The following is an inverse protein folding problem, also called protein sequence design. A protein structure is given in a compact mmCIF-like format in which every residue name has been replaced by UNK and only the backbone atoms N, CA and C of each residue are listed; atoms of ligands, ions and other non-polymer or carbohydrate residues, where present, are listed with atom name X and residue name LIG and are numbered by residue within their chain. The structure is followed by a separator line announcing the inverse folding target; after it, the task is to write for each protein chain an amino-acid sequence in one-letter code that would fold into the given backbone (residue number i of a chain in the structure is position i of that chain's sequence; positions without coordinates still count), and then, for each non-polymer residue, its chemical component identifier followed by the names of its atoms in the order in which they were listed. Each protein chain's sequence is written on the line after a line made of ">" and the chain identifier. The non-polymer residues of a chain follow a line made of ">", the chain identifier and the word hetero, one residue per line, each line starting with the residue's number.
data_IF_533742377601
#
_entry.id   IF_533742377601
#
_cell.length_a   1.000
_cell.length_b   1.000
_cell.length_c   1.000
_cell.angle_alpha   90.00
_cell.angle_beta   90.00
_cell.angle_gamma   90.00
#
_symmetry.space_group_name_H-M   'P 1'
#
loop_
_entity.id
_entity.type
_entity.pdbx_description
1 polymer ?
#
# COMPACT_ATOMS: atom_id res chain seq x y z
N UNK A 1 2.35 18.13 -18.17
CA UNK A 1 0.81 18.19 -17.25
C UNK A 1 0.85 18.05 -16.09
N UNK A 2 0.48 18.03 -15.14
CA UNK A 2 0.60 18.02 -13.58
C UNK A 2 -0.34 18.00 -12.91
N UNK A 3 -0.68 17.30 -11.62
CA UNK A 3 -2.28 16.72 -10.62
C UNK A 3 -1.40 17.01 -9.62
N UNK A 4 0.03 17.30 -9.25
CA UNK A 4 0.75 17.30 -7.73
C UNK A 4 0.36 19.15 -7.08
N UNK A 5 0.98 19.33 -6.27
CA UNK A 5 0.86 20.32 -5.57
C UNK A 5 2.50 20.64 -6.26
N UNK A 6 2.28 22.50 -6.46
CA UNK A 6 3.90 22.94 -6.97
C UNK A 6 4.94 23.01 -5.67
N UNK A 7 5.76 22.78 -6.07
CA UNK A 7 6.57 23.42 -4.93
C UNK A 7 7.39 24.56 -5.33
N UNK A 8 8.44 24.89 -4.37
CA UNK A 8 8.61 26.42 -4.99
C UNK A 8 10.10 26.32 -5.30
N UNK A 9 10.60 25.42 -5.50
CA UNK A 9 11.52 25.09 -6.68
C UNK A 9 11.73 24.65 -8.00
N UNK A 10 10.41 25.16 -8.89
CA UNK A 10 9.80 24.84 -10.01
C UNK A 10 10.30 26.43 -10.87
N UNK A 11 11.41 26.01 -11.33
CA UNK A 11 11.98 27.02 -12.59
C UNK A 11 12.20 26.23 -13.46
N UNK A 12 11.96 27.57 -14.96
CA UNK A 12 12.44 26.93 -15.93
C UNK A 12 13.16 27.85 -16.63
N UNK A 13 14.17 27.68 -17.82
CA UNK A 13 15.14 28.29 -18.72
C UNK A 13 14.52 29.08 -19.47
N UNK A 14 13.22 28.30 -20.09
CA UNK A 14 12.59 29.09 -21.12
C UNK A 14 11.02 29.12 -20.81
N UNK A 15 10.15 29.88 -21.44
CA UNK A 15 8.48 29.69 -21.47
C UNK A 15 8.09 28.39 -21.50
N UNK A 16 7.49 27.43 -20.99
CA UNK A 16 6.97 25.89 -21.24
C UNK A 16 5.67 26.54 -20.78
N UNK A 17 4.81 25.82 -21.89
CA UNK A 17 3.02 25.58 -21.67
C UNK A 17 2.92 24.62 -20.21
N UNK A 18 2.05 24.73 -19.27
CA UNK A 18 2.05 24.28 -18.18
C UNK A 18 0.74 24.23 -17.84
N UNK A 19 -0.12 23.10 -17.45
CA UNK A 19 -0.64 22.82 -17.15
C UNK A 19 -1.16 21.68 -16.09
N UNK A 20 -1.51 22.27 -14.28
CA UNK A 20 -1.72 22.15 -13.44
C UNK A 20 -3.37 22.09 -13.21
N UNK A 21 -3.72 20.98 -12.73
CA UNK A 21 -5.27 21.31 -12.25
C UNK A 21 -5.45 20.11 -11.09
N UNK A 22 -6.58 20.20 -10.02
CA UNK A 22 -6.66 19.49 -8.67
C UNK A 22 -7.41 18.25 -9.45
N UNK A 23 -6.97 17.20 -10.24
CA UNK A 23 -7.59 15.75 -10.44
C UNK A 23 -6.75 15.17 -9.01
N UNK A 24 -7.46 13.36 -9.55
CA UNK A 24 -6.73 12.68 -8.78
C UNK A 24 -5.38 12.03 -9.60
N UNK A 25 -5.81 11.99 -11.31
CA UNK A 25 -4.75 11.32 -11.94
C UNK A 25 -3.79 12.46 -12.85
N UNK A 26 -2.59 12.64 -13.50
CA UNK A 26 -2.52 13.28 -14.65
C UNK A 26 -2.87 12.41 -15.73
N UNK A 27 -3.25 11.41 -15.69
CA UNK A 27 -3.73 10.36 -16.89
C UNK A 27 -5.42 10.95 -17.03
N UNK A 28 -6.10 11.54 -16.39
CA UNK A 28 -7.33 12.53 -16.09
C UNK A 28 -7.35 13.53 -17.21
N UNK A 29 -6.37 14.34 -16.91
CA UNK A 29 -5.64 15.66 -17.76
C UNK A 29 -5.81 15.22 -19.28
N UNK A 30 -4.82 13.95 -19.54
CA UNK A 30 -4.75 13.59 -20.54
C UNK A 30 -5.80 12.93 -21.34
N UNK A 31 -6.42 11.87 -20.55
CA UNK A 31 -8.17 11.63 -21.37
C UNK A 31 -8.92 13.37 -21.43
N UNK A 32 -9.17 13.88 -20.97
CA UNK A 32 -9.88 15.00 -21.24
C UNK A 32 -9.48 15.96 -22.24
N UNK A 33 -8.05 15.86 -22.43
CA UNK A 33 -7.50 16.48 -23.48
C UNK A 33 -7.99 15.71 -25.16
N UNK A 34 -8.13 14.58 -25.24
CA UNK A 34 -8.77 13.56 -25.64
C UNK A 34 -10.51 13.95 -26.08
N UNK A 35 -10.79 13.76 -25.21
CA UNK A 35 -12.39 14.26 -24.71
C UNK A 35 -12.94 15.64 -25.60
N UNK A 36 -12.07 16.33 -24.65
CA UNK A 36 -12.61 17.72 -25.55
C UNK A 36 -12.37 18.21 -26.96
N UNK A 37 -11.53 17.42 -27.32
CA UNK A 37 -11.02 17.48 -29.17
C UNK A 37 -12.02 16.77 -29.73
N UNK A 38 -13.06 15.77 -29.40
CA UNK A 38 -13.86 14.61 -29.21
C UNK A 38 -13.23 14.01 -30.48
N UNK A 39 -11.70 13.54 -30.20
CA UNK A 39 -10.40 12.46 -30.14
C UNK A 39 -10.47 11.05 -29.62
N UNK A 40 -10.83 9.93 -30.05
CA UNK A 40 -10.92 8.86 -29.79
C UNK A 40 -9.32 8.48 -28.88
N UNK A 41 -8.94 7.94 -27.82
CA UNK A 41 -7.59 7.35 -27.85
C UNK A 41 -7.65 5.86 -28.62
N UNK A 42 -6.68 5.12 -28.65
CA UNK A 42 -6.79 3.84 -29.42
C UNK A 42 -6.83 2.89 -27.96
N UNK A 43 -7.87 2.36 -28.29
CA UNK A 43 -7.89 0.78 -27.29
C UNK A 43 -6.98 0.52 -26.28
N UNK A 44 -5.68 0.25 -26.58
CA UNK A 44 -4.65 0.43 -25.36
C UNK A 44 -4.23 1.55 -25.04
N UNK A 45 -4.49 2.66 -25.53
CA UNK A 45 -3.68 4.03 -24.74
C UNK A 45 -5.43 4.29 -23.65
N UNK A 46 -6.57 4.07 -23.81
CA UNK A 46 -7.46 3.72 -23.60
C UNK A 46 -7.28 2.94 -21.71
N UNK A 47 -7.08 1.44 -22.27
CA UNK A 47 -6.33 1.15 -21.42
C UNK A 47 -5.23 1.73 -19.95
N UNK A 48 -4.33 2.20 -20.75
CA UNK A 48 -3.19 2.48 -19.99
C UNK A 48 -3.65 4.01 -19.06
N UNK A 49 -4.37 4.83 -19.93
CA UNK A 49 -5.02 5.84 -18.75
C UNK A 49 -6.32 5.14 -18.05
N UNK A 50 -6.89 4.26 -18.38
CA UNK A 50 -7.78 3.71 -17.17
C UNK A 50 -6.68 3.12 -15.79
N UNK A 51 -5.71 2.32 -15.91
CA UNK A 51 -4.81 2.07 -15.17
C UNK A 51 -4.34 2.77 -14.49
N UNK A 52 -3.70 3.85 -15.26
CA UNK A 52 -3.37 5.37 -14.49
C UNK A 52 -4.30 5.73 -13.33
N UNK A 53 -5.51 6.09 -14.02
CA UNK A 53 -6.47 7.00 -13.01
C UNK A 53 -6.69 5.96 -12.07
N UNK A 54 -6.88 4.52 -12.18
CA UNK A 54 -7.05 3.52 -10.86
C UNK A 54 -6.23 3.56 -10.20
N UNK A 55 -4.63 3.74 -10.45
CA UNK A 55 -3.36 3.47 -9.40
C UNK A 55 -3.70 4.95 -8.73
N UNK A 56 -3.55 6.27 -9.62
CA UNK A 56 -2.91 7.43 -8.61
C UNK A 56 -4.56 7.66 -7.55
N UNK A 57 -5.55 6.88 -8.35
CA UNK A 57 -6.92 7.68 -7.57
C UNK A 57 -7.39 6.37 -6.39
N UNK A 58 -6.73 5.29 -6.26
CA UNK A 58 -6.98 3.90 -5.42
C UNK A 58 -8.46 3.18 -5.86
N UNK A 59 -8.55 3.41 -7.11
CA UNK A 59 -9.89 2.77 -7.50
C UNK A 59 -11.35 3.78 -7.36
N UNK A 60 -10.70 5.10 -7.32
CA UNK A 60 -11.87 6.41 -6.88
C UNK A 60 -11.91 6.67 -5.25
N UNK A 61 -11.48 5.83 -4.46
CA UNK A 61 -11.58 6.05 -2.81
C UNK A 61 -10.20 6.99 -2.25
N UNK A 62 -9.03 7.20 -2.91
CA UNK A 62 -8.21 8.70 -2.44
C UNK A 62 -9.09 9.80 -2.17
N UNK A 63 -8.39 10.51 -0.97
CA UNK A 63 -9.25 12.15 -0.96
C UNK A 63 -8.93 12.75 -1.91
N UNK A 64 -7.71 12.47 -2.81
CA UNK A 64 -7.51 13.41 -4.00
C UNK A 64 -8.36 13.06 -5.12
N UNK A 65 -8.92 12.04 -5.26
CA UNK A 65 -9.74 11.83 -5.85
C UNK A 65 -11.39 12.74 -6.39
N UNK A 66 -11.10 13.49 -7.69
CA UNK A 66 -11.91 14.60 -7.85
C UNK A 66 -12.96 13.46 -8.84
N UNK A 67 -14.25 14.43 -9.41
CA UNK A 67 -15.74 14.20 -10.42
C UNK A 67 -14.82 13.97 -11.83
N UNK A 68 -13.88 14.77 -12.19
CA UNK A 68 -12.88 14.45 -13.18
C UNK A 68 -12.43 13.29 -13.65
N UNK A 69 -12.36 12.52 -12.78
CA UNK A 69 -11.66 11.10 -12.91
C UNK A 69 -12.79 9.93 -13.03
N UNK A 70 -14.09 10.14 -12.15
CA UNK A 70 -14.98 9.14 -12.65
C UNK A 70 -15.25 9.42 -13.63
N UNK A 71 -15.53 10.51 -14.46
CA UNK A 71 -16.27 10.81 -15.49
C UNK A 71 -15.47 9.92 -16.61
N UNK A 72 -13.90 10.43 -16.85
CA UNK A 72 -13.25 10.07 -17.63
C UNK A 72 -12.66 8.29 -17.79
N UNK A 73 -12.69 7.77 -16.35
CA UNK A 73 -12.18 6.68 -16.34
C UNK A 73 -13.53 5.81 -16.91
N UNK A 74 -15.29 6.05 -17.16
CA UNK A 74 -15.92 5.84 -17.58
C UNK A 74 -16.04 5.86 -18.77
N UNK A 75 -16.01 7.09 -19.68
CA UNK A 75 -15.56 7.40 -20.80
C UNK A 75 -14.67 6.55 -21.57
N UNK A 76 -13.19 6.30 -20.93
CA UNK A 76 -12.27 5.33 -21.15
C UNK A 76 -12.46 3.77 -21.15
N UNK A 77 -13.37 3.26 -20.23
CA UNK A 77 -13.56 2.11 -19.79
C UNK A 77 -14.63 1.59 -20.75
N UNK A 78 -15.37 2.50 -21.70
CA UNK A 78 -16.34 2.25 -22.73
C UNK A 78 -15.90 1.72 -24.18
N UNK A 79 -14.56 2.62 -24.77
CA UNK A 79 -13.29 2.66 -25.82
C UNK A 79 -12.34 1.49 -25.19
N UNK A 80 -12.07 1.46 -24.11
CA UNK A 80 -11.25 0.20 -24.23
C UNK A 80 -11.64 -1.37 -23.81
N UNK A 81 -12.73 -1.07 -24.14
CA UNK A 81 -13.65 -2.32 -24.14
C UNK A 81 -13.44 -3.61 -22.88
N UNK A 82 -13.20 -2.58 -21.96
CA UNK A 82 -13.12 -4.00 -20.70
C UNK A 82 -13.93 -3.38 -19.42
N UNK A 83 -14.23 -4.91 -18.98
CA UNK A 83 -14.79 -5.07 -17.85
C UNK A 83 -14.47 -4.19 -16.65
N UNK A 84 -14.96 -3.04 -16.15
CA UNK A 84 -14.11 -1.92 -15.35
C UNK A 84 -13.75 -2.88 -13.99
N UNK A 85 -14.49 -3.51 -13.39
CA UNK A 85 -14.86 -4.58 -12.01
C UNK A 85 -13.57 -5.23 -12.27
N UNK A 86 -13.98 -6.22 -13.16
CA UNK A 86 -13.08 -7.43 -13.44
C UNK A 86 -11.24 -6.86 -13.81
N UNK A 87 -11.31 -5.61 -14.66
CA UNK A 87 -10.22 -4.98 -14.84
C UNK A 87 -9.13 -4.32 -13.32
N UNK A 88 -9.77 -3.67 -12.73
CA UNK A 88 -9.67 -2.98 -11.69
C UNK A 88 -9.23 -4.12 -10.77
N UNK A 89 -9.81 -5.51 -9.94
CA UNK A 89 -9.59 -6.48 -9.30
C UNK A 89 -8.17 -7.48 -9.43
N UNK A 90 -8.23 -7.31 -11.11
CA UNK A 90 -6.91 -7.84 -11.56
C UNK A 90 -5.69 -6.95 -11.65
N UNK A 91 -5.46 -5.72 -11.63
CA UNK A 91 -4.92 -4.59 -11.37
C UNK A 91 -4.28 -4.56 -10.11
N UNK A 92 -4.97 -4.31 -9.29
CA UNK A 92 -4.69 -4.15 -7.77
C UNK A 92 -4.26 -5.51 -7.29
N UNK A 93 -4.77 -6.71 -8.05
CA UNK A 93 -3.85 -8.01 -7.40
C UNK A 93 -2.81 -8.33 -7.94
N UNK A 94 -2.39 -8.01 -9.42
CA UNK A 94 -1.01 -7.86 -10.04
C UNK A 94 0.03 -7.27 -8.78
N UNK A 95 -0.21 -6.30 -8.14
CA UNK A 95 0.57 -5.51 -6.88
C UNK A 95 0.65 -6.00 -6.31
N UNK A 96 -0.46 -6.90 -5.43
CA UNK A 96 -0.18 -6.99 -4.04
C UNK A 96 0.42 -8.25 -3.94
N UNK A 97 1.50 -8.24 -2.91
CA UNK A 97 1.95 -9.54 -2.62
C UNK A 97 1.75 -10.37 -2.11
N UNK A 98 -0.07 -10.53 -1.34
CA UNK A 98 -0.57 -11.01 -0.63
C UNK A 98 -1.46 -12.13 -1.47
N UNK A 99 -2.02 -11.51 -2.85
CA UNK A 99 -2.85 -12.11 -3.25
C UNK A 99 -1.59 -12.63 -5.05
N UNK A 100 -0.79 -12.41 -4.93
CA UNK A 100 0.18 -12.77 -6.52
C UNK A 100 1.07 -14.24 -5.78
N UNK A 101 -0.01 -15.05 -4.97
CA UNK A 101 1.00 -16.10 -4.84
C UNK A 101 2.52 -16.25 -4.06
N UNK A 102 3.19 -14.92 -4.28
CA UNK A 102 4.57 -14.88 -3.54
C UNK A 102 4.84 -15.85 -1.95
N UNK A 103 5.71 -16.26 -2.40
CA UNK A 103 6.17 -17.22 -1.28
C UNK A 103 6.29 -16.10 0.00
N UNK A 104 5.68 -16.79 1.30
CA UNK A 104 5.92 -15.81 2.61
C UNK A 104 6.92 -15.36 2.86
N UNK A 105 8.33 -16.19 2.72
CA UNK A 105 9.61 -15.72 2.95
C UNK A 105 9.50 -13.98 2.54
N UNK A 106 9.23 -14.35 1.21
CA UNK A 106 9.39 -13.08 0.13
C UNK A 106 8.87 -12.35 0.81
N UNK A 107 7.74 -12.03 1.13
CA UNK A 107 6.69 -11.52 1.58
C UNK A 107 7.60 -10.49 3.14
N UNK A 108 7.93 -11.39 3.64
CA UNK A 108 8.79 -10.76 5.16
C UNK A 108 10.63 -9.84 4.79
N UNK A 109 10.88 -10.48 3.71
CA UNK A 109 11.95 -9.64 3.54
C UNK A 109 11.65 -8.77 2.59
N UNK A 110 10.51 -8.31 2.03
CA UNK A 110 10.39 -7.35 1.45
C UNK A 110 11.10 -6.01 1.57
N UNK A 111 10.35 -5.36 2.33
CA UNK A 111 10.97 -4.39 3.37
C UNK A 111 11.12 -4.63 5.13
N UNK A 112 12.44 -5.16 4.87
CA UNK A 112 12.30 -6.10 6.16
C UNK A 112 13.65 -5.05 6.96
N UNK A 113 13.53 -4.65 8.39
CA UNK A 113 14.57 -4.11 9.37
C UNK A 113 14.96 -4.93 10.60
N UNK A 114 16.09 -5.18 10.83
CA UNK A 114 16.52 -5.24 12.54
C UNK A 114 16.93 -4.18 13.17
N UNK A 115 16.37 -4.19 14.42
CA UNK A 115 16.84 -3.01 14.99
C UNK A 115 17.20 -3.84 16.48
N UNK A 116 17.49 -3.20 17.52
CA UNK A 116 18.31 -3.86 18.84
C UNK A 116 17.62 -2.43 19.95
N UNK A 117 16.90 -3.29 20.72
CA UNK A 117 16.30 -2.34 21.82
C UNK A 117 16.32 -3.29 23.03
N UNK A 118 16.59 -1.92 24.25
CA UNK A 118 16.99 -2.86 25.33
C UNK A 118 18.04 -4.18 25.73
N UNK A 119 18.67 -3.95 24.64
CA UNK A 119 19.59 -5.38 24.84
C UNK A 119 18.54 -7.02 24.07
N UNK A 120 17.33 -6.44 23.36
CA UNK A 120 17.06 -7.59 22.92
C UNK A 120 16.96 -6.97 21.21
N UNK A 121 17.14 -8.28 20.15
CA UNK A 121 16.97 -8.04 18.92
C UNK A 121 15.76 -8.26 18.51
N UNK A 122 15.46 -7.51 17.28
CA UNK A 122 13.82 -7.73 16.82
C UNK A 122 13.81 -7.19 15.44
N UNK A 123 13.36 -7.79 14.58
CA UNK A 123 12.59 -7.62 12.80
C UNK A 123 11.00 -7.30 12.67
N UNK A 124 11.16 -6.00 12.09
CA UNK A 124 9.65 -5.65 11.81
C UNK A 124 10.06 -5.53 10.13
N UNK A 125 8.70 -5.72 9.61
CA UNK A 125 8.80 -6.16 8.07
C UNK A 125 7.68 -5.20 7.93
N UNK A 126 7.92 -4.84 6.62
CA UNK A 126 6.09 -3.83 6.43
C UNK A 126 5.79 -3.56 4.65
N UNK A 127 4.52 -4.15 4.58
CA UNK A 127 3.97 -4.44 3.21
C UNK A 127 3.18 -3.60 3.15
N UNK A 128 2.59 -2.66 1.93
CA UNK A 128 1.75 -1.97 1.86
C UNK A 128 0.71 -2.42 0.75
N UNK A 129 -0.71 -2.65 1.20
CA UNK A 129 -1.09 -3.12 0.45
C UNK A 129 -2.94 -2.40 -0.43
N UNK A 130 -3.41 -2.64 -0.93
CA UNK A 130 -4.56 -1.99 -1.16
C UNK A 130 -5.87 -2.85 -0.75
N UNK A 131 -6.25 -2.58 0.48
CA UNK A 131 -7.22 -3.96 1.15
C UNK A 131 -6.85 -4.79 1.73
N UNK A 132 -7.59 -5.46 2.65
CA UNK A 132 -6.15 -6.41 3.76
C UNK A 132 -6.69 -8.09 3.17
N UNK A 133 -7.10 -8.17 1.60
CA UNK A 133 -7.83 -9.20 0.49
C UNK A 133 -6.85 -9.37 0.20
N UNK A 134 -7.00 -11.36 0.87
CA UNK A 134 -5.74 -12.52 0.53
C UNK A 134 -4.90 -12.45 1.87
N UNK A 135 -5.10 -11.59 3.40
CA UNK A 135 -3.48 -12.01 4.46
C UNK A 135 -4.75 -13.49 4.65
N UNK A 136 -5.61 -13.41 5.28
CA UNK A 136 -6.34 -14.40 5.54
C UNK A 136 -5.76 -16.21 5.29
N UNK A 137 -5.43 -16.18 3.73
CA UNK A 137 -5.22 -16.83 2.74
C UNK A 137 -3.48 -17.20 3.36
N UNK A 138 -2.80 -16.56 3.68
CA UNK A 138 -1.52 -16.30 3.66
C UNK A 138 -0.93 -16.53 4.83
N UNK A 139 -1.82 -15.86 5.67
CA UNK A 139 -1.35 -15.62 7.24
C UNK A 139 -0.44 -16.94 8.24
N UNK A 140 -1.01 -18.17 7.87
CA UNK A 140 -0.99 -19.02 8.72
C UNK A 140 0.68 -19.59 8.19
N UNK A 141 0.96 -19.80 6.89
CA UNK A 141 2.75 -18.98 6.11
C UNK A 141 3.30 -18.27 6.47
N UNK A 142 2.78 -17.36 6.35
CA UNK A 142 3.76 -15.85 7.10
C UNK A 142 4.40 -15.89 8.52
N UNK A 143 3.20 -16.48 9.37
CA UNK A 143 3.06 -16.58 10.80
C UNK A 143 4.20 -18.19 11.23
N UNK A 144 4.31 -18.94 10.20
CA UNK A 144 5.36 -19.88 10.56
C UNK A 144 6.55 -19.41 9.72
N UNK A 145 6.84 -18.44 8.90
CA UNK A 145 8.11 -17.99 8.49
C UNK A 145 8.67 -16.80 9.19
N UNK A 146 7.74 -16.09 9.98
CA UNK A 146 8.10 -15.42 10.93
C UNK A 146 8.40 -16.00 12.16
N UNK A 147 7.90 -17.13 12.39
CA UNK A 147 9.03 -18.10 13.90
C UNK A 147 10.28 -18.50 12.95
N UNK A 148 10.27 -19.36 12.04
CA UNK A 148 11.54 -19.66 11.47
C UNK A 148 12.89 -18.77 11.80
N UNK A 149 12.46 -17.00 11.06
CA UNK A 149 12.97 -15.84 11.26
C UNK A 149 13.95 -15.96 12.86
N UNK A 150 12.92 -15.77 14.05
CA UNK A 150 12.82 -15.93 15.44
C UNK A 150 14.11 -16.30 15.76
N UNK A 151 13.84 -17.93 15.02
CA UNK A 151 14.99 -19.15 15.46
C UNK A 151 15.97 -18.76 15.11
N UNK A 152 16.26 -18.67 13.73
CA UNK A 152 17.10 -18.17 13.20
C UNK A 152 18.05 -17.42 13.21
N UNK A 153 17.86 -16.70 14.14
CA UNK A 153 18.47 -14.96 13.97
C UNK A 153 18.72 -14.79 15.55
N UNK A 154 17.48 -15.73 16.01
CA UNK A 154 17.80 -15.22 18.01
C UNK A 154 16.57 -13.62 18.20
N UNK A 155 15.77 -13.67 17.14
CA UNK A 155 14.86 -12.71 17.48
C UNK A 155 14.13 -12.60 19.09
N UNK A 156 13.89 -11.48 20.06
CA UNK A 156 13.03 -11.84 21.18
C UNK A 156 11.45 -11.79 20.37
N UNK A 157 11.62 -10.36 19.07
CA UNK A 157 10.62 -10.34 18.46
C UNK A 157 10.72 -10.78 17.11
N UNK A 158 9.73 -10.94 15.64
CA UNK A 158 9.28 -10.96 14.77
C UNK A 158 8.34 -10.00 14.27
N UNK A 159 8.01 -9.17 13.35
CA UNK A 159 7.00 -8.56 13.19
C UNK A 159 6.70 -8.21 11.79
N UNK A 160 5.50 -8.53 11.55
CA UNK A 160 4.98 -7.85 10.25
C UNK A 160 4.15 -7.29 10.25
N UNK A 161 4.06 -5.65 9.49
CA UNK A 161 2.67 -4.91 9.61
C UNK A 161 2.40 -5.10 7.77
N UNK A 162 1.06 -5.10 8.16
CA UNK A 162 0.43 -4.94 6.54
C UNK A 162 -0.19 -3.58 6.47
N UNK A 163 0.10 -2.90 6.06
CA UNK A 163 -0.79 -1.54 5.69
C UNK A 163 -1.75 -1.03 4.81
N UNK A 164 -2.86 -1.12 4.66
CA UNK A 164 -3.83 -0.63 3.88
C UNK A 164 -3.51 0.48 3.61
N UNK A 165 -3.36 1.09 2.47
CA UNK A 165 -2.87 2.29 2.36
C UNK A 165 -4.02 3.42 1.75
N UNK A 166 -5.33 2.09 1.85
CA UNK A 166 -6.86 3.37 1.55
C UNK A 166 -7.27 3.87 2.76
N UNK A 167 -7.35 2.91 3.96
CA UNK A 167 -7.79 3.27 5.23
C UNK A 167 -7.35 3.49 6.01
N UNK A 168 -5.73 3.54 5.85
CA UNK A 168 -4.40 4.44 6.60
C UNK A 168 -4.53 3.31 7.91
N UNK A 169 -5.24 1.87 7.97
CA UNK A 169 -4.80 1.07 8.79
C UNK A 169 -4.21 -0.15 8.58
N UNK A 170 -3.55 -0.99 9.88
CA UNK A 170 -2.88 -2.03 9.67
C UNK A 170 -3.24 -2.92 10.01
N UNK A 171 -3.13 -4.10 10.01
CA UNK A 171 -2.61 -5.57 10.62
C UNK A 171 -1.63 -6.10 10.79
N UNK A 172 -1.03 -6.46 12.78
CA UNK A 172 0.39 -6.59 13.02
C UNK A 172 0.19 -8.06 12.93
N UNK A 173 1.01 -8.91 11.95
CA UNK A 173 1.58 -9.78 12.25
C UNK A 173 2.62 -10.03 13.14
N UNK A 174 2.70 -10.65 14.66
CA UNK A 174 3.95 -10.81 15.93
C UNK A 174 4.13 -12.11 16.15
N UNK A 175 5.30 -12.80 16.02
CA UNK A 175 5.66 -14.08 16.55
C UNK A 175 6.93 -13.37 17.63
N UNK A 176 7.25 -14.65 18.81
CA UNK A 176 8.08 -14.19 19.62
C UNK A 176 8.22 -14.46 21.17
N UNK A 177 8.91 -14.10 21.73
CA UNK A 177 8.08 -13.83 23.39
C UNK A 177 7.22 -13.86 23.76
N UNK A 178 6.29 -14.10 24.47
CA UNK A 178 5.09 -14.32 24.70
C UNK A 178 4.81 -12.91 25.74
N UNK A 179 6.12 -12.81 26.73
CA UNK A 179 5.30 -11.72 27.34
C UNK A 179 5.73 -10.13 26.55
N UNK A 180 6.13 -10.17 25.51
CA UNK A 180 6.23 -9.26 24.96
C UNK A 180 5.35 -9.00 24.23
N UNK A 181 4.82 -10.35 23.24
CA UNK A 181 3.19 -9.94 22.75
C UNK A 181 2.01 -9.24 23.80
N UNK A 182 2.22 -10.32 24.91
CA UNK A 182 1.24 -9.31 25.91
C UNK A 182 1.50 -8.21 25.81
N UNK A 183 2.53 -7.73 25.44
CA UNK A 183 2.51 -5.84 26.36
C UNK A 183 2.36 -5.13 24.98
N UNK A 184 1.89 -5.66 23.58
CA UNK A 184 1.64 -4.98 22.38
C UNK A 184 0.58 -4.31 22.94
N UNK A 185 -0.07 -3.00 22.86
CA UNK A 185 -0.86 -2.10 23.04
C UNK A 185 -1.95 -1.98 22.17
N UNK A 186 -1.67 -2.80 20.99
CA UNK A 186 -2.53 -3.22 20.04
C UNK A 186 -3.70 -4.07 20.47
N UNK A 187 -4.94 -3.91 20.29
CA UNK A 187 -6.07 -4.62 19.94
C UNK A 187 -5.81 -6.12 19.68
N UNK A 188 -5.57 -7.39 20.35
CA UNK A 188 -5.18 -9.01 19.65
C UNK A 188 -6.77 -9.79 19.14
N UNK A 189 -6.03 -9.39 18.00
CA UNK A 189 -7.49 -10.27 17.08
C UNK A 189 -7.43 -11.61 17.29
N UNK A 190 -6.25 -12.47 18.02
CA UNK A 190 -6.09 -13.70 17.81
C UNK A 190 -4.35 -13.80 18.27
N UNK A 191 -4.42 -15.60 18.29
CA UNK A 191 -2.64 -15.42 18.89
C UNK A 191 -1.50 -14.90 18.15
N UNK A 192 -1.68 -14.76 17.06
CA UNK A 192 -0.36 -14.19 16.22
C UNK A 192 -0.60 -12.49 15.57
N UNK A 193 -2.07 -12.34 15.61
CA UNK A 193 -2.39 -11.03 14.82
C UNK A 193 -3.10 -10.16 15.71
N UNK A 194 -2.46 -8.55 15.45
CA UNK A 194 -3.72 -7.29 16.08
C UNK A 194 -3.97 -6.23 14.75
N UNK A 195 -4.77 -6.04 15.51
CA UNK A 195 -5.35 -5.14 14.91
C UNK A 195 -4.50 -3.64 15.12
N UNK A 196 -3.79 -2.80 13.97
CA UNK A 196 -2.81 -1.84 14.22
C UNK A 196 -3.69 -0.23 13.70
N UNK A 197 -5.16 0.35 14.20
CA UNK A 197 -5.71 1.12 13.73
C UNK A 197 -4.55 2.44 14.13
N UNK A 198 -4.81 3.34 12.79
CA UNK A 198 -4.22 4.18 12.24
C UNK A 198 -2.58 4.28 11.94
N UNK A 199 -2.44 3.23 12.01
CA UNK A 199 -0.66 3.18 11.94
C UNK A 199 -0.16 2.49 10.90
N UNK A 200 0.43 3.20 10.03
CA UNK A 200 1.00 3.46 9.10
C UNK A 200 2.53 3.93 8.50
N UNK A 201 3.02 3.83 9.69
CA UNK A 201 4.95 4.48 10.25
C UNK A 201 5.46 3.22 10.95
N UNK A 202 5.78 1.98 10.29
CA UNK A 202 7.05 1.27 11.08
C UNK A 202 7.97 2.01 11.90
N UNK A 203 8.63 3.10 11.05
CA UNK A 203 9.49 3.88 12.26
C UNK A 203 8.98 4.99 12.84
N UNK A 204 7.83 5.55 12.82
CA UNK A 204 7.15 6.31 13.51
C UNK A 204 6.13 6.08 14.50
N UNK A 205 5.56 4.95 14.21
CA UNK A 205 4.17 4.41 15.13
C UNK A 205 4.31 3.24 15.57
N UNK A 206 5.07 2.04 14.81
CA UNK A 206 4.55 0.83 15.24
C UNK A 206 6.39 0.17 16.39
N UNK A 207 8.07 0.85 15.89
CA UNK A 207 8.89 0.69 16.38
C UNK A 207 8.93 1.43 18.09
N UNK A 208 8.10 2.73 18.11
CA UNK A 208 7.43 2.82 19.33
C UNK A 208 7.25 1.92 20.64
N UNK A 209 5.77 1.85 19.55
CA UNK A 209 5.40 0.77 20.36
C UNK A 209 5.57 -0.68 21.06
N UNK A 210 6.34 -1.23 19.77
CA UNK A 210 7.45 -2.71 20.05
C UNK A 210 8.21 -2.30 21.02
N UNK A 211 9.02 -1.02 21.02
CA UNK A 211 10.59 -0.94 22.00
C UNK A 211 9.77 -0.86 23.45
N UNK A 212 8.41 0.07 23.57
CA UNK A 212 7.38 0.11 25.16
C UNK A 212 7.25 -1.18 25.40
N UNK A 213 7.21 -1.83 24.71
CA UNK A 213 6.43 -3.78 25.10
C UNK A 213 7.89 -4.46 25.25
N UNK A 214 9.24 -3.92 24.80
CA UNK A 214 10.23 -4.66 25.45
C UNK A 214 10.68 -4.13 26.82
N UNK A 215 10.26 -2.58 27.03
CA UNK A 215 10.44 -1.81 28.31
C UNK A 215 10.90 -2.35 29.37
N UNK A 216 9.63 -3.47 29.75
CA UNK A 216 9.42 -4.13 30.71
C UNK A 216 9.80 -5.60 30.73
N UNK A 217 10.62 -5.88 29.88
CA UNK A 217 11.44 -7.53 30.30
C UNK A 217 13.07 -7.43 30.55
#
# INVERSE_FOLDING_TARGET
>A
MDHHRLGTQLSTRDPIRFLNEPVGSTSTLVARRFYHRNVEPSQAVAVCLCAGILSDTLNLTSPTAARADREMLEWLTGIAKIDAKKFTEEFFATGSLLRSKTEPSVIIQADRKTFTEYGHKISISQIEEIGMFGLEDVQEGLVRELRNLVEKEGLKLACLLVTDIVTHDSMLLAVGDEEALENIEYERLGPNLFSATDVVSRKKQLFPAISRALKTL
#
